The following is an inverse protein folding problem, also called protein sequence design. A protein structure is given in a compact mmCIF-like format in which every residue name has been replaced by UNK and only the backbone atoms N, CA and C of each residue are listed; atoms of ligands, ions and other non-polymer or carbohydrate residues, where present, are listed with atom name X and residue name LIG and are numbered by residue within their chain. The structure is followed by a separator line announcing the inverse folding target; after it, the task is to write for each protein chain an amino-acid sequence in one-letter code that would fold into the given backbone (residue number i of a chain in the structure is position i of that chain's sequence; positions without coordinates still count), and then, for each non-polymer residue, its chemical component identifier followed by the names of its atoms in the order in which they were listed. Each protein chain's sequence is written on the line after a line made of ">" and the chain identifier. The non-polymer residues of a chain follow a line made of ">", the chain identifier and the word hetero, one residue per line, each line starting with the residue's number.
data_IF_515741570477
#
_entry.id   IF_515741570477
#
_cell.length_a   1.000
_cell.length_b   1.000
_cell.length_c   1.000
_cell.angle_alpha   90.00
_cell.angle_beta   90.00
_cell.angle_gamma   90.00
#
_symmetry.space_group_name_H-M   'P 1'
#
loop_
_entity.id
_entity.type
_entity.pdbx_description
1 polymer ?
#
# COMPACT_ATOMS: atom_id res chain seq x y z
N UNK A 1 -16.43 13.09 -14.82
CA UNK A 1 -16.62 14.46 -14.02
C UNK A 1 -17.33 14.21 -12.85
N UNK A 2 -16.55 14.09 -12.13
CA UNK A 2 -17.10 14.38 -10.33
C UNK A 2 -15.58 14.12 -9.70
N UNK A 3 -14.41 14.70 -9.64
CA UNK A 3 -12.96 15.42 -9.46
C UNK A 3 -12.81 16.28 -8.48
N UNK A 4 -13.76 17.31 -8.36
CA UNK A 4 -14.06 18.61 -7.38
C UNK A 4 -14.54 18.06 -6.45
N UNK A 5 -14.89 17.13 -6.27
CA UNK A 5 -16.05 16.46 -5.17
C UNK A 5 -15.33 15.76 -4.10
N UNK A 6 -14.43 14.48 -4.46
CA UNK A 6 -13.40 13.79 -4.33
C UNK A 6 -12.30 14.54 -3.12
N UNK A 7 -11.48 15.89 -4.39
CA UNK A 7 -10.98 16.80 -3.74
C UNK A 7 -11.40 17.42 -2.58
N UNK A 8 -12.52 18.24 -2.55
CA UNK A 8 -13.19 19.21 -1.39
C UNK A 8 -13.30 17.71 -0.19
N UNK A 9 -13.97 16.25 -0.35
CA UNK A 9 -13.87 15.49 0.42
C UNK A 9 -12.74 14.90 1.62
N UNK A 10 -11.50 14.96 0.32
CA UNK A 10 -10.54 14.62 1.03
C UNK A 10 -9.87 15.56 2.13
N UNK A 11 -9.91 17.09 1.42
CA UNK A 11 -9.31 17.94 2.25
C UNK A 11 -10.12 18.18 3.17
N UNK A 12 -11.56 18.11 3.48
CA UNK A 12 -12.63 18.48 4.32
C UNK A 12 -12.98 17.03 5.31
N UNK A 13 -12.38 16.34 5.23
CA UNK A 13 -12.82 14.67 6.04
C UNK A 13 -11.27 13.56 6.15
N UNK A 14 -10.38 14.52 5.72
CA UNK A 14 -9.20 13.43 5.66
C UNK A 14 -8.82 12.44 4.81
N UNK A 15 -9.98 11.62 4.34
CA UNK A 15 -10.05 10.57 3.43
C UNK A 15 -11.45 10.76 2.48
N UNK A 16 -10.74 9.49 1.29
CA UNK A 16 -11.71 9.41 0.19
C UNK A 16 -12.25 8.48 -0.40
N UNK A 17 -13.14 7.73 -0.61
CA UNK A 17 -13.46 6.19 -1.21
C UNK A 17 -13.72 6.50 -2.89
N UNK A 18 -12.65 5.66 -3.67
CA UNK A 18 -12.95 6.00 -5.42
C UNK A 18 -13.72 4.88 -5.76
N UNK A 19 -13.66 4.80 -6.91
CA UNK A 19 -14.63 3.84 -7.83
C UNK A 19 -13.26 2.92 -7.76
N UNK A 20 -13.58 1.31 -7.94
CA UNK A 20 -12.61 0.41 -8.07
C UNK A 20 -11.46 0.63 -9.44
N UNK A 21 -10.15 0.53 -9.26
CA UNK A 21 -9.76 0.97 -10.10
C UNK A 21 -8.62 -0.08 -11.11
N UNK A 22 -8.66 -1.46 -9.51
CA UNK A 22 -7.75 -2.63 -9.93
C UNK A 22 -9.13 -3.34 -10.77
N UNK A 23 -8.84 -4.46 -11.52
CA UNK A 23 -9.80 -5.73 -11.83
C UNK A 23 -9.57 -6.69 -10.69
N UNK A 24 -10.75 -7.76 -10.67
CA UNK A 24 -10.32 -8.70 -9.93
C UNK A 24 -8.97 -9.62 -10.41
N UNK A 25 -8.65 -9.62 -11.67
CA UNK A 25 -7.77 -10.14 -11.46
C UNK A 25 -6.52 -9.32 -11.54
N UNK A 26 -6.41 -8.21 -11.55
CA UNK A 26 -5.33 -7.59 -10.98
C UNK A 26 -4.81 -7.77 -9.48
N UNK A 27 -6.32 -7.76 -8.55
CA UNK A 27 -5.96 -8.16 -7.19
C UNK A 27 -5.24 -9.33 -6.80
N UNK A 28 -5.96 -10.09 -7.65
CA UNK A 28 -5.65 -11.98 -7.29
C UNK A 28 -4.07 -12.16 -7.81
N UNK A 29 -3.94 -11.77 -8.71
CA UNK A 29 -2.89 -11.92 -9.12
C UNK A 29 -1.36 -10.85 -8.11
N UNK A 30 -1.89 -9.75 -7.29
CA UNK A 30 -0.95 -9.03 -6.22
C UNK A 30 -1.06 -10.18 -4.96
N UNK A 31 -2.32 -10.19 -4.74
CA UNK A 31 -2.35 -11.08 -3.81
C UNK A 31 -1.54 -12.54 -3.52
N UNK A 32 -1.11 -12.87 -4.68
CA UNK A 32 -0.37 -14.04 -5.21
C UNK A 32 0.88 -13.57 -4.83
N UNK A 33 1.18 -12.58 -5.55
CA UNK A 33 2.37 -12.15 -5.66
C UNK A 33 2.86 -11.73 -4.31
N UNK A 34 2.55 -10.91 -3.77
CA UNK A 34 2.52 -10.98 -1.99
C UNK A 34 2.65 -12.01 -1.39
N UNK A 35 2.03 -12.88 -1.60
CA UNK A 35 1.77 -14.38 -0.71
C UNK A 35 3.43 -14.89 -0.99
N UNK A 36 3.88 -14.95 -2.63
CA UNK A 36 5.74 -15.23 -2.50
C UNK A 36 6.09 -14.88 -2.00
N UNK A 37 6.05 -13.45 -1.93
CA UNK A 37 7.07 -12.29 -1.18
C UNK A 37 7.44 -12.48 0.44
N UNK A 38 5.94 -13.10 0.93
CA UNK A 38 5.56 -13.48 2.30
C UNK A 38 6.96 -14.55 2.43
N UNK A 39 6.67 -15.62 1.57
CA UNK A 39 7.32 -17.51 1.53
C UNK A 39 8.93 -16.89 1.10
N UNK A 40 9.23 -15.36 1.24
CA UNK A 40 10.74 -15.56 0.80
C UNK A 40 11.07 -15.49 -0.54
N UNK A 41 10.45 -15.88 -1.70
CA UNK A 41 9.94 -15.63 -2.86
C UNK A 41 10.09 -14.51 -3.80
N UNK A 42 11.34 -14.38 -4.71
CA UNK A 42 11.69 -12.83 -5.01
C UNK A 42 11.51 -13.28 -6.19
N UNK A 43 10.70 -12.74 -7.49
CA UNK A 43 10.90 -12.50 -8.94
C UNK A 43 11.90 -11.79 -9.46
N UNK A 44 12.24 -10.86 -8.50
CA UNK A 44 13.15 -9.48 -9.01
C UNK A 44 14.79 -10.35 -8.55
N UNK A 45 15.01 -11.01 -7.68
CA UNK A 45 15.91 -11.57 -7.12
C UNK A 45 16.36 -10.19 -5.54
N UNK A 46 15.36 -9.33 -5.53
CA UNK A 46 15.94 -8.44 -4.09
C UNK A 46 14.82 -8.54 -3.43
N UNK A 47 15.78 -9.06 -2.12
CA UNK A 47 14.72 -8.94 -1.16
C UNK A 47 13.91 -7.34 -0.77
N UNK A 48 13.15 -6.99 0.04
CA UNK A 48 12.16 -5.99 0.67
C UNK A 48 13.01 -5.56 1.59
N UNK A 49 12.86 -4.01 1.54
CA UNK A 49 13.39 -3.25 2.48
C UNK A 49 13.73 -3.70 3.63
N UNK A 50 12.36 -4.09 4.57
CA UNK A 50 12.28 -4.54 5.63
C UNK A 50 11.42 -5.41 5.60
N UNK A 51 11.93 -6.72 6.59
CA UNK A 51 10.37 -7.54 7.39
C UNK A 51 10.42 -7.57 8.60
N UNK A 52 9.31 -7.77 9.27
CA UNK A 52 8.70 -7.67 10.32
C UNK A 52 7.94 -9.14 10.96
N UNK A 53 8.32 -10.27 9.70
CA UNK A 53 7.86 -11.57 10.12
C UNK A 53 8.58 -12.45 8.93
N UNK A 54 8.75 -13.53 9.24
CA UNK A 54 9.56 -14.15 8.97
C UNK A 54 8.94 -15.80 8.41
N UNK A 55 9.21 -16.04 7.74
CA UNK A 55 8.90 -18.29 7.53
C UNK A 55 9.15 -19.06 9.16
N UNK A 56 8.74 -19.02 9.78
CA UNK A 56 8.73 -20.03 10.86
C UNK A 56 8.21 -19.04 12.35
N UNK A 57 8.02 -17.62 12.14
CA UNK A 57 7.22 -16.79 13.38
C UNK A 57 5.94 -17.20 13.46
N UNK A 58 5.32 -16.91 14.49
CA UNK A 58 4.17 -16.97 14.87
C UNK A 58 3.28 -16.65 13.65
N UNK A 59 2.05 -18.02 13.44
CA UNK A 59 1.31 -17.55 12.31
C UNK A 59 -0.27 -17.17 12.45
N UNK A 60 0.07 -16.28 13.87
CA UNK A 60 -1.09 -15.50 14.32
C UNK A 60 -0.68 -13.86 14.05
N UNK A 61 0.92 -13.55 14.01
CA UNK A 61 1.41 -12.34 13.96
C UNK A 61 0.52 -11.88 12.86
N UNK A 62 0.67 -10.55 13.27
CA UNK A 62 0.89 -9.76 11.76
C UNK A 62 1.83 -9.55 11.17
N UNK A 63 1.40 -10.21 9.84
CA UNK A 63 2.73 -10.35 8.71
C UNK A 63 2.79 -8.74 8.35
N UNK A 64 4.15 -7.99 8.44
CA UNK A 64 4.67 -6.69 7.86
C UNK A 64 5.60 -6.56 6.87
N UNK A 65 5.66 -6.23 5.61
CA UNK A 65 6.46 -6.34 4.67
C UNK A 65 6.75 -4.71 3.69
N UNK A 66 8.07 -3.85 4.15
CA UNK A 66 8.37 -2.76 3.84
C UNK A 66 8.86 -2.94 2.36
N UNK A 67 7.87 -2.09 1.51
CA UNK A 67 8.64 -2.41 0.19
C UNK A 67 8.86 -3.30 -0.41
N UNK A 68 7.51 -4.58 -0.98
CA UNK A 68 7.37 -5.51 -1.49
C UNK A 68 7.31 -5.46 -3.03
N UNK A 69 7.47 -4.21 -3.53
CA UNK A 69 7.67 -3.93 -4.98
C UNK A 69 9.64 -3.94 -5.58
N UNK A 70 9.70 -4.40 -4.48
CA UNK A 70 11.12 -3.87 -4.84
C UNK A 70 11.65 -5.92 -5.35
N UNK A 71 10.66 -6.68 -5.00
CA UNK A 71 10.60 -7.95 -4.74
C UNK A 71 9.95 -8.92 -5.75
N UNK A 72 8.84 -7.83 -6.50
CA UNK A 72 7.41 -8.36 -7.32
C UNK A 72 7.38 -7.14 -7.90
N UNK A 73 7.46 -7.98 -9.86
CA UNK A 73 7.44 -7.06 -10.51
C UNK A 73 5.86 -6.42 -11.11
N UNK A 74 4.60 -7.79 -10.29
CA UNK A 74 3.70 -7.56 -10.13
C UNK A 74 3.03 -6.45 -9.22
N UNK A 75 3.63 -6.59 -8.10
CA UNK A 75 3.95 -5.67 -7.28
C UNK A 75 3.84 -3.68 -7.53
N UNK A 76 4.71 -4.11 -8.20
CA UNK A 76 5.68 -2.56 -8.65
C UNK A 76 4.82 -2.46 -10.01
N UNK A 77 4.64 -3.30 -10.58
CA UNK A 77 3.08 -3.09 -12.37
C UNK A 77 1.97 -2.52 -11.16
N UNK A 78 1.35 -2.97 -10.24
CA UNK A 78 0.09 -2.57 -9.72
C UNK A 78 0.47 -0.84 -9.17
N UNK A 79 1.54 -0.97 -8.37
CA UNK A 79 1.24 0.66 -7.52
C UNK A 79 2.04 1.38 -8.58
N UNK A 80 2.31 1.30 -9.70
CA UNK A 80 2.82 2.36 -10.97
C UNK A 80 1.91 2.07 -11.75
N UNK A 81 0.63 1.75 -11.76
CA UNK A 81 -0.48 1.51 -12.93
C UNK A 81 -0.49 3.28 -13.31
N UNK A 82 -0.76 3.67 -14.53
CA UNK A 82 -1.26 4.68 -14.99
C UNK A 82 -2.48 5.21 -14.93
N UNK A 83 -3.19 4.30 -14.93
CA UNK A 83 -5.17 4.88 -14.12
C UNK A 83 -4.92 5.13 -12.89
N UNK A 84 -4.39 4.39 -11.80
CA UNK A 84 -4.33 4.70 -10.33
C UNK A 84 -3.35 6.15 -10.38
N UNK A 85 -2.44 5.96 -10.88
CA UNK A 85 -1.85 7.02 -10.82
C UNK A 85 -2.53 8.55 -11.33
N UNK A 86 -3.20 8.51 -12.91
CA UNK A 86 -4.23 9.29 -13.20
C UNK A 86 -5.44 9.88 -12.11
N UNK A 87 -6.01 8.73 -11.34
CA UNK A 87 -7.07 9.30 -10.42
C UNK A 87 -6.06 9.65 -8.97
N UNK A 88 -5.02 9.39 -8.76
CA UNK A 88 -4.54 9.77 -7.72
C UNK A 88 -4.44 11.38 -8.13
N UNK A 89 -3.87 11.58 -9.30
CA UNK A 89 -3.42 13.18 -9.44
C UNK A 89 -4.40 13.90 -9.68
N UNK A 90 -5.79 13.71 -10.08
CA UNK A 90 -7.07 14.38 -9.86
C UNK A 90 -7.77 14.84 -8.61
N UNK A 91 -7.93 13.15 -8.15
CA UNK A 91 -8.45 13.55 -6.48
C UNK A 91 -7.73 14.68 -5.58
N UNK A 92 -6.43 14.44 -6.08
CA UNK A 92 -5.30 14.88 -5.37
C UNK A 92 -5.08 16.33 -5.90
N UNK A 93 -5.65 17.16 -7.18
CA UNK A 93 -4.84 17.81 -7.59
C UNK A 93 -3.71 18.19 -7.68
N UNK A 94 -3.11 17.36 -8.02
CA UNK A 94 -2.12 16.85 -8.06
C UNK A 94 -1.31 17.08 -9.78
N UNK A 95 0.10 17.73 -9.79
CA UNK A 95 0.90 17.96 -11.29
C UNK A 95 1.32 16.38 -11.31
N UNK A 96 2.06 16.05 -10.16
CA UNK A 96 2.80 14.62 -10.26
C UNK A 96 2.64 13.93 -9.20
N UNK A 97 2.27 12.59 -9.54
CA UNK A 97 2.63 11.15 -8.08
C UNK A 97 3.88 10.84 -8.07
N UNK A 98 4.17 10.58 -7.14
CA UNK A 98 5.80 9.91 -7.18
C UNK A 98 5.23 8.81 -5.64
N UNK A 99 5.61 7.31 -5.70
CA UNK A 99 5.13 6.53 -4.83
C UNK A 99 6.91 6.66 -4.34
N UNK A 100 6.52 6.80 -3.26
CA UNK A 100 7.46 6.96 -1.82
C UNK A 100 8.28 5.46 -1.02
N UNK A 101 6.55 5.07 -0.94
CA UNK A 101 6.85 3.60 0.11
C UNK A 101 5.48 2.59 -0.41
N UNK A 102 5.60 1.71 -0.05
CA UNK A 102 4.77 0.77 0.04
C UNK A 102 5.09 -0.37 1.42
N UNK A 103 4.02 -0.59 1.81
CA UNK A 103 3.91 -1.68 2.96
C UNK A 103 2.65 -2.75 2.40
N UNK A 104 2.92 -4.34 2.41
CA UNK A 104 2.32 -4.87 2.44
C UNK A 104 1.84 -5.78 3.60
N UNK A 105 0.77 -5.57 4.02
CA UNK A 105 0.31 -6.44 5.50
C UNK A 105 -0.77 -7.28 5.18
N UNK A 106 -0.45 -8.36 6.28
CA UNK A 106 -1.55 -9.78 6.03
C UNK A 106 -1.97 -10.00 7.54
N UNK A 107 -3.17 -10.14 7.57
CA UNK A 107 -3.77 -10.33 9.29
C UNK A 107 -4.20 -11.86 9.07
N UNK A 108 -3.26 -12.53 10.01
CA UNK A 108 -3.92 -13.42 9.80
C UNK A 108 -5.33 -14.14 10.58
N UNK A 109 -6.29 -15.15 10.31
CA UNK A 109 -7.71 -15.21 10.69
C UNK A 109 -7.20 -15.63 12.64
N UNK A 110 -7.91 -14.69 13.49
CA UNK A 110 -7.89 -15.38 14.82
C UNK A 110 -6.26 -14.66 15.60
N UNK A 111 -5.93 -13.82 14.98
CA UNK A 111 -4.47 -13.12 15.47
C UNK A 111 -5.22 -12.47 17.10
N UNK A 112 -6.23 -11.47 17.60
CA UNK A 112 -6.82 -11.08 17.93
C UNK A 112 -5.87 -9.73 17.94
N UNK A 113 -5.89 -9.24 19.19
CA UNK A 113 -4.98 -8.32 19.30
C UNK A 113 -3.67 -8.42 19.00
N UNK A 114 -3.01 -9.65 18.62
CA UNK A 114 -1.52 -9.42 17.95
C UNK A 114 -1.88 -9.44 16.14
N UNK A 115 -3.18 -9.16 16.26
CA UNK A 115 -3.19 -8.65 14.39
C UNK A 115 -3.82 -7.06 14.63
N UNK A 116 -3.75 -6.42 15.58
CA UNK A 116 -4.31 -5.41 15.52
C UNK A 116 -2.79 -4.23 14.88
N UNK A 117 -3.51 -3.20 14.45
CA UNK A 117 -2.64 -1.94 14.09
C UNK A 117 -3.07 -0.64 15.10
N UNK A 118 -2.07 -0.05 15.49
CA UNK A 118 -2.30 0.86 16.58
C UNK A 118 -2.58 2.03 16.09
N UNK A 119 -3.82 2.58 16.83
CA UNK A 119 -4.36 4.00 16.13
C UNK A 119 -2.46 4.84 15.93
N UNK A 120 -2.54 5.55 14.77
CA UNK A 120 -1.36 6.52 14.15
C UNK A 120 -1.77 7.12 13.18
N UNK A 121 -0.97 8.05 13.08
CA UNK A 121 -0.77 8.89 10.93
C UNK A 121 0.32 8.57 10.77
N UNK A 122 0.37 8.28 9.38
CA UNK A 122 1.65 7.78 8.99
C UNK A 122 3.13 9.01 8.61
N UNK A 123 3.02 10.38 8.63
CA UNK A 123 3.64 11.35 8.30
C UNK A 123 4.37 11.69 9.83
N UNK A 124 4.22 11.10 10.57
CA UNK A 124 4.86 11.36 12.17
C UNK A 124 6.14 10.35 11.95
N UNK A 125 6.47 9.31 11.11
CA UNK A 125 6.79 8.31 10.44
C UNK A 125 7.76 8.95 9.76
N UNK A 126 7.47 10.28 8.84
CA UNK A 126 8.33 10.59 7.46
C UNK A 126 8.53 11.93 7.87
N UNK A 127 9.60 12.21 8.67
CA UNK A 127 9.57 13.59 8.92
C UNK A 127 10.40 14.77 8.32
N UNK A 128 10.55 14.06 6.88
CA UNK A 128 10.83 14.63 6.36
C UNK A 128 10.15 15.37 4.85
N UNK A 129 8.77 14.92 5.12
CA UNK A 129 8.04 15.69 3.92
C UNK A 129 6.77 16.38 4.62
N UNK A 130 6.86 17.53 3.93
CA UNK A 130 5.59 18.03 4.21
C UNK A 130 4.18 16.95 4.69
N UNK A 131 3.39 17.35 5.68
CA UNK A 131 2.40 16.57 5.37
C UNK A 131 0.87 17.04 4.66
N UNK A 132 0.88 17.98 3.86
CA UNK A 132 -0.04 18.00 2.67
C UNK A 132 0.45 17.90 1.57
N UNK A 133 1.68 17.06 1.41
CA UNK A 133 2.23 16.35 -0.09
C UNK A 133 2.04 14.87 0.40
N UNK A 134 1.92 14.00 1.47
CA UNK A 134 2.05 13.04 2.06
C UNK A 134 0.43 12.30 1.81
N UNK A 135 0.58 10.94 1.05
CA UNK A 135 -1.05 10.56 1.20
C UNK A 135 -1.01 9.23 1.04
N UNK A 136 -1.55 8.49 1.76
CA UNK A 136 -1.91 6.60 1.83
C UNK A 136 -3.08 6.55 1.25
N UNK A 137 -2.86 5.59 0.11
CA UNK A 137 -4.08 5.31 -0.98
C UNK A 137 -3.87 3.49 -1.31
#
# INVERSE_FOLDING_TARGET
>A
MNNMKENRKLINEGFVFTDQVFSLEDAENSKNAFWSVINCKYDTGIEPENRFWNPGDNPKDIIKIDKPHLSSKVIFDLITNQRFGELLANITNSKKIQVWHSQGVCKPPGGGHRGNAGWHRDIQYWPFWESSGVLTA
#
